data_IF_713980721098
#
_entry.id   IF_713980721098
#
_cell.length_a   1.000
_cell.length_b   1.000
_cell.length_c   1.000
_cell.angle_alpha   90.00
_cell.angle_beta   90.00
_cell.angle_gamma   90.00
#
_symmetry.space_group_name_H-M   'P 1'
#
loop_
_entity.id
_entity.type
_entity.pdbx_description
1 polymer ?
#
# COMPACT_ATOMS: atom_id res chain seq x y z
N UNK A 1 53.09 -17.96 21.17
CA UNK A 1 52.65 -17.09 21.20
C UNK A 1 51.64 -18.17 19.50
N UNK A 2 51.21 -19.16 19.68
CA UNK A 2 50.91 -20.04 18.74
C UNK A 2 49.82 -19.29 17.29
N UNK A 3 50.24 -19.70 16.23
CA UNK A 3 49.94 -19.30 14.91
C UNK A 3 48.68 -19.93 15.03
N UNK A 4 47.37 -19.24 14.64
CA UNK A 4 45.98 -19.91 14.36
C UNK A 4 46.36 -19.86 13.10
N UNK A 5 46.16 -21.41 12.31
CA UNK A 5 46.09 -21.99 10.92
C UNK A 5 45.07 -21.05 10.08
N UNK A 6 45.06 -20.79 8.89
CA UNK A 6 44.71 -19.96 7.83
C UNK A 6 43.87 -21.15 7.21
N UNK A 7 42.72 -21.03 7.46
CA UNK A 7 41.50 -22.12 6.96
C UNK A 7 41.42 -21.45 5.29
N UNK A 8 42.19 -22.49 4.41
CA UNK A 8 42.05 -21.96 2.89
C UNK A 8 40.68 -23.10 3.15
N UNK A 9 39.95 -22.22 2.07
CA UNK A 9 38.77 -22.13 1.86
C UNK A 9 38.67 -22.59 0.13
N UNK A 10 38.09 -23.18 -0.54
CA UNK A 10 37.91 -23.89 -1.90
C UNK A 10 37.78 -22.18 -2.88
N UNK A 11 38.84 -22.61 -3.98
CA UNK A 11 38.30 -21.56 -4.55
C UNK A 11 37.18 -21.65 -5.30
N UNK A 12 35.94 -22.67 -5.65
CA UNK A 12 34.71 -22.94 -5.84
C UNK A 12 34.03 -22.20 -5.09
N UNK A 13 34.03 -22.20 -3.30
CA UNK A 13 33.15 -21.21 -2.94
C UNK A 13 33.79 -19.98 -2.97
N UNK A 14 34.31 -19.32 -2.99
CA UNK A 14 34.55 -18.19 -3.45
C UNK A 14 34.11 -17.60 -4.75
N UNK A 15 34.40 -18.23 -5.60
CA UNK A 15 33.80 -18.28 -7.18
C UNK A 15 31.78 -18.22 -7.30
N UNK A 16 31.41 -18.61 -6.28
CA UNK A 16 30.07 -18.79 -6.13
C UNK A 16 29.57 -17.95 -5.46
N UNK A 17 30.58 -17.50 -4.28
CA UNK A 17 29.81 -16.30 -3.37
C UNK A 17 30.04 -14.86 -3.92
N UNK A 18 30.93 -14.64 -4.94
CA UNK A 18 31.37 -13.32 -5.90
C UNK A 18 30.17 -13.72 -6.90
N UNK A 19 29.61 -14.49 -7.49
CA UNK A 19 28.81 -14.65 -8.24
C UNK A 19 27.23 -14.34 -8.10
N UNK A 20 27.16 -14.76 -6.74
CA UNK A 20 25.53 -14.26 -6.11
C UNK A 20 25.85 -13.15 -5.57
N UNK A 21 26.89 -12.62 -5.60
CA UNK A 21 26.85 -11.29 -5.02
C UNK A 21 26.77 -9.94 -6.49
N UNK A 22 27.29 -10.17 -7.58
CA UNK A 22 27.20 -9.74 -9.01
C UNK A 22 25.92 -9.65 -9.11
N UNK A 23 25.24 -10.95 -9.51
CA UNK A 23 23.69 -11.03 -9.60
C UNK A 23 22.93 -10.35 -8.50
N UNK A 24 22.76 -10.36 -7.38
CA UNK A 24 21.93 -9.32 -6.55
C UNK A 24 22.46 -7.86 -6.66
N UNK A 25 23.78 -7.47 -6.82
CA UNK A 25 24.44 -6.10 -7.49
C UNK A 25 23.11 -5.57 -8.89
N UNK A 26 23.44 -6.68 -9.63
CA UNK A 26 22.65 -6.26 -11.19
C UNK A 26 21.19 -6.21 -10.62
N UNK A 27 20.65 -6.89 -10.17
CA UNK A 27 18.84 -6.96 -9.79
C UNK A 27 18.69 -6.00 -8.74
N UNK A 28 19.46 -5.54 -7.71
CA UNK A 28 19.14 -4.46 -6.89
C UNK A 28 19.63 -3.10 -7.45
N UNK A 29 20.19 -3.17 -8.58
CA UNK A 29 20.76 -1.90 -8.88
C UNK A 29 19.47 -1.02 -10.07
N UNK A 30 18.26 -2.09 -10.80
CA UNK A 30 17.22 -1.41 -10.96
C UNK A 30 16.01 -1.15 -10.34
N UNK A 31 16.45 -1.83 -9.07
CA UNK A 31 15.47 -1.55 -8.28
C UNK A 31 15.16 0.03 -7.92
N UNK A 32 14.00 0.84 -8.18
CA UNK A 32 13.74 2.17 -7.70
C UNK A 32 13.73 2.38 -6.23
N UNK A 33 14.93 3.75 -5.92
CA UNK A 33 15.02 4.10 -4.55
C UNK A 33 13.74 3.93 -3.60
N UNK A 34 14.09 3.51 -2.64
CA UNK A 34 12.80 3.37 -1.57
C UNK A 34 11.79 4.76 -1.94
N UNK A 35 12.30 5.67 -1.26
CA UNK A 35 11.35 6.54 -1.57
C UNK A 35 11.19 7.21 -2.54
N UNK A 36 11.27 6.69 -3.75
CA UNK A 36 10.68 7.09 -5.26
C UNK A 36 9.79 5.72 -5.48
N UNK A 37 9.78 4.70 -5.05
CA UNK A 37 8.84 3.66 -4.87
C UNK A 37 7.64 4.03 -3.72
N UNK A 38 8.03 4.70 -2.51
CA UNK A 38 6.64 5.57 -2.20
C UNK A 38 6.28 5.74 -2.59
N UNK A 39 6.72 6.71 -3.09
CA UNK A 39 6.21 8.14 -3.98
C UNK A 39 4.91 7.51 -5.12
N UNK A 40 5.63 6.86 -5.71
CA UNK A 40 4.92 5.79 -6.98
C UNK A 40 3.55 5.63 -6.14
N UNK A 41 3.70 4.61 -5.05
CA UNK A 41 2.47 3.66 -4.32
C UNK A 41 1.82 4.73 -3.99
N UNK A 42 2.36 5.63 -3.22
CA UNK A 42 0.82 6.82 -3.03
C UNK A 42 0.30 7.44 -3.63
N UNK A 43 0.99 7.63 -4.63
CA UNK A 43 0.19 8.47 -6.09
C UNK A 43 -0.82 7.43 -6.89
N UNK A 44 -0.15 5.93 -6.67
CA UNK A 44 -0.79 4.80 -7.30
C UNK A 44 -1.73 5.13 -6.56
N UNK A 45 -2.21 4.56 -5.84
CA UNK A 45 -3.24 4.43 -4.22
C UNK A 45 -4.42 5.27 -4.12
N UNK A 46 -3.91 6.52 -4.04
CA UNK A 46 -5.04 7.86 -4.01
C UNK A 46 -5.79 7.87 -5.32
N UNK A 47 -5.76 7.66 -6.20
CA UNK A 47 -7.21 7.92 -7.08
C UNK A 47 -7.62 6.65 -7.46
N UNK A 48 -7.53 5.18 -6.73
CA UNK A 48 -8.16 4.22 -7.07
C UNK A 48 -8.66 4.22 -5.55
N UNK A 49 -8.45 4.81 -4.61
CA UNK A 49 -9.16 5.33 -3.53
C UNK A 49 -10.43 5.83 -3.72
N UNK A 50 -10.10 7.31 -4.43
CA UNK A 50 -11.24 7.94 -4.42
C UNK A 50 -11.89 7.36 -5.48
N UNK A 51 -11.63 6.61 -6.62
CA UNK A 51 -12.45 5.84 -7.48
C UNK A 51 -12.81 5.38 -5.94
N UNK A 52 -13.12 4.29 -5.62
CA UNK A 52 -13.78 3.31 -5.02
C UNK A 52 -14.92 3.81 -3.58
N UNK A 53 -14.41 5.75 -3.28
CA UNK A 53 -15.38 6.12 -2.79
C UNK A 53 -16.01 6.88 -3.33
N UNK A 54 -16.03 7.02 -4.48
CA UNK A 54 -17.11 7.94 -5.52
C UNK A 54 -18.01 6.95 -6.44
N UNK A 55 -17.20 5.83 -6.57
CA UNK A 55 -18.15 4.40 -7.89
C UNK A 55 -18.27 3.86 -7.05
N UNK A 56 -19.38 3.36 -6.70
CA UNK A 56 -19.71 1.61 -5.94
C UNK A 56 -19.81 0.71 -7.06
N UNK A 57 -20.19 -0.48 -7.03
CA UNK A 57 -20.77 -1.36 -8.17
C UNK A 57 -21.97 -1.56 -8.62
N UNK A 58 -22.68 -0.83 -8.05
CA UNK A 58 -24.35 -0.19 -8.61
C UNK A 58 -24.10 1.36 -9.48
N UNK A 59 -23.39 1.97 -9.18
CA UNK A 59 -23.22 2.71 -10.40
C UNK A 59 -22.32 2.33 -11.44
N UNK A 60 -21.63 1.05 -11.69
CA UNK A 60 -21.07 0.81 -13.35
C UNK A 60 -21.79 -0.45 -13.56
N UNK A 61 -22.47 -0.76 -13.17
CA UNK A 61 -23.80 -2.23 -13.57
C UNK A 61 -24.39 -2.22 -14.62
N UNK A 62 -25.35 -0.48 -14.49
CA UNK A 62 -26.16 -0.31 -15.74
C UNK A 62 -25.55 0.37 -17.13
N UNK A 63 -24.15 0.28 -16.85
CA UNK A 63 -23.09 0.45 -18.25
C UNK A 63 -22.50 -1.14 -18.90
N UNK A 64 -23.23 -1.69 -18.01
CA UNK A 64 -22.84 -3.24 -18.41
C UNK A 64 -21.65 -4.20 -18.35
N UNK A 65 -21.44 -5.43 -18.82
CA UNK A 65 -20.67 -6.10 -17.97
C UNK A 65 -19.17 -6.10 -17.85
N UNK A 66 -18.97 -5.11 -19.42
CA UNK A 66 -17.31 -5.05 -19.36
C UNK A 66 -16.59 -3.53 -17.99
N UNK A 67 -18.24 -2.10 -17.88
CA UNK A 67 -17.56 -1.61 -17.12
C UNK A 67 -17.52 -2.56 -15.89
N UNK A 68 -18.32 -3.11 -15.27
CA UNK A 68 -18.32 -3.74 -13.73
C UNK A 68 -16.70 -4.75 -13.76
N UNK A 69 -16.44 -5.34 -15.07
CA UNK A 69 -15.03 -5.85 -15.04
C UNK A 69 -13.82 -5.13 -15.12
N UNK A 70 -13.94 -3.85 -15.17
CA UNK A 70 -12.94 -2.67 -15.47
C UNK A 70 -12.92 -2.54 -14.25
N UNK A 71 -14.01 -2.20 -13.20
CA UNK A 71 -13.82 -1.58 -11.85
C UNK A 71 -13.35 -2.67 -11.13
N UNK A 72 -13.64 -4.18 -11.20
CA UNK A 72 -13.39 -5.36 -9.95
C UNK A 72 -12.28 -5.62 -10.48
N UNK A 73 -11.50 -4.99 -11.67
CA UNK A 73 -9.97 -5.07 -12.58
C UNK A 73 -9.14 -4.36 -11.11
N UNK A 74 -9.54 -2.71 -11.50
CA UNK A 74 -9.21 -1.65 -10.82
C UNK A 74 -9.17 -2.15 -8.88
N UNK A 75 -10.07 -2.78 -8.82
CA UNK A 75 -10.04 -3.49 -7.45
C UNK A 75 -9.07 -4.39 -7.01
N UNK A 76 -8.50 -5.59 -7.76
CA UNK A 76 -7.34 -6.07 -7.37
C UNK A 76 -6.39 -5.35 -7.88
N UNK A 77 -5.93 -4.41 -8.88
CA UNK A 77 -5.14 -2.91 -8.71
C UNK A 77 -4.91 -2.45 -7.38
N UNK A 78 -5.87 -1.71 -6.85
CA UNK A 78 -5.95 -1.32 -5.46
C UNK A 78 -5.29 -2.24 -4.77
N UNK A 79 -5.87 -3.12 -4.40
CA UNK A 79 -5.94 -4.46 -3.18
C UNK A 79 -4.13 -4.98 -3.56
N UNK A 80 -3.81 -4.97 -4.88
CA UNK A 80 -2.32 -5.56 -4.61
C UNK A 80 -1.40 -4.38 -4.23
N UNK A 81 -2.08 -3.53 -4.29
CA UNK A 81 -0.82 -1.86 -4.17
C UNK A 81 -1.04 -1.94 -2.78
N UNK A 82 -2.41 -1.91 -2.22
CA UNK A 82 -2.19 -2.30 -0.36
C UNK A 82 -1.31 -3.10 0.07
N UNK A 83 -1.54 -4.39 -0.34
CA UNK A 83 -0.67 -5.74 0.33
C UNK A 83 0.66 -5.18 0.07
N UNK A 84 1.18 -4.48 -1.38
CA UNK A 84 2.67 -4.24 -0.85
C UNK A 84 3.53 -3.47 0.02
N UNK A 85 1.97 -2.00 -0.02
CA UNK A 85 2.36 -1.17 0.98
C UNK A 85 2.60 -2.00 2.66
N UNK A 86 1.64 -2.92 2.73
CA UNK A 86 1.46 -3.31 4.21
C UNK A 86 2.94 -4.52 4.17
N UNK A 87 2.95 -5.08 3.52
CA UNK A 87 4.37 -6.10 3.44
C UNK A 87 5.30 -5.24 3.07
N UNK A 88 5.86 -4.06 2.75
CA UNK A 88 6.66 -2.79 2.96
C UNK A 88 7.23 -2.84 4.34
N UNK A 89 5.71 -2.63 5.07
CA UNK A 89 5.65 -1.70 6.51
C UNK A 89 6.11 -2.86 7.02
N UNK A 90 5.89 -4.04 7.43
CA UNK A 90 6.11 -5.38 7.88
C UNK A 90 7.51 -5.81 7.58
N UNK A 91 8.00 -5.39 6.81
CA UNK A 91 9.56 -5.70 6.58
C UNK A 91 10.44 -4.64 6.97
N UNK A 92 9.97 -3.69 6.86
CA UNK A 92 11.24 -2.78 6.89
C UNK A 92 10.83 -1.35 7.81
N UNK A 93 9.41 -1.16 8.97
CA UNK A 93 8.68 -0.35 9.49
C UNK A 93 8.19 0.65 8.85
N UNK A 94 7.61 2.11 9.42
CA UNK A 94 7.31 2.83 9.13
C UNK A 94 8.20 3.42 8.07
N UNK A 95 8.24 4.57 7.10
CA UNK A 95 8.86 4.66 6.04
C UNK A 95 8.73 5.89 6.62
N UNK A 96 7.98 6.82 6.81
CA UNK A 96 7.58 8.47 7.33
C UNK A 96 8.62 8.34 8.63
N UNK A 97 9.41 9.48 8.31
CA UNK A 97 9.35 9.87 10.01
C UNK A 97 9.11 11.07 10.36
N UNK A 98 8.81 11.51 12.03
CA UNK A 98 8.39 12.54 12.15
C UNK A 98 9.80 13.99 12.29
N UNK A 99 8.98 14.81 11.75
CA UNK A 99 10.71 15.86 11.54
C UNK A 99 10.92 16.66 13.17
N UNK A 100 12.02 17.12 12.73
CA UNK A 100 13.13 17.51 14.12
C UNK A 100 11.50 18.77 14.50
N UNK A 101 11.27 19.48 14.17
CA UNK A 101 10.56 20.21 14.51
C UNK A 101 8.69 20.07 15.13
N UNK A 102 8.85 19.02 15.02
CA UNK A 102 7.16 18.60 15.81
C UNK A 102 7.65 18.20 16.89
N UNK A 103 6.25 18.62 17.57
CA UNK A 103 6.49 18.95 19.30
C UNK A 103 5.99 17.21 19.65
N UNK A 104 6.16 16.85 20.45
CA UNK A 104 5.90 15.30 20.74
C UNK A 104 4.12 14.54 21.02
N UNK A 105 3.17 15.65 20.92
CA UNK A 105 1.86 14.85 21.05
C UNK A 105 2.26 15.13 19.24
N UNK A 106 2.47 16.15 18.53
CA UNK A 106 2.27 15.62 17.15
C UNK A 106 3.15 14.83 16.65
N UNK A 107 4.33 13.96 17.21
CA UNK A 107 5.37 13.23 16.94
C UNK A 107 4.35 11.66 17.17
N UNK A 108 3.56 11.84 18.11
CA UNK A 108 2.66 10.97 18.28
C UNK A 108 1.60 10.08 17.33
N UNK A 109 1.31 11.15 17.43
CA UNK A 109 -0.26 11.43 16.00
C UNK A 109 0.32 11.04 14.51
N UNK A 110 1.58 11.74 14.39
CA UNK A 110 2.09 11.29 12.35
C UNK A 110 2.40 9.75 12.94
N UNK A 111 2.93 9.16 14.06
CA UNK A 111 3.02 7.65 13.73
C UNK A 111 1.79 6.88 13.75
N UNK A 112 0.63 7.44 14.46
CA UNK A 112 -0.52 6.50 14.56
C UNK A 112 -1.60 6.92 13.38
N UNK A 113 -1.46 8.04 12.88
CA UNK A 113 -1.68 8.20 11.15
C UNK A 113 -1.70 7.40 10.41
N UNK A 114 0.07 7.13 10.20
CA UNK A 114 0.14 6.23 9.33
C UNK A 114 0.07 4.74 9.62
N UNK A 115 0.50 4.30 10.43
CA UNK A 115 0.41 2.91 10.91
C UNK A 115 -1.67 2.58 10.72
N UNK A 116 -2.27 3.74 11.12
CA UNK A 116 -3.63 3.09 11.13
C UNK A 116 -4.38 3.07 9.72
N UNK A 117 -3.45 4.15 8.60
CA UNK A 117 -3.79 4.36 7.27
C UNK A 117 -2.86 3.11 6.82
N UNK A 118 -2.35 2.00 6.73
CA UNK A 118 -1.35 1.17 6.44
C UNK A 118 -2.34 0.14 6.90
N UNK A 119 -3.32 -0.18 8.17
CA UNK A 119 -4.10 -1.08 8.49
C UNK A 119 -5.37 -1.27 8.08
N UNK A 120 -5.63 0.25 8.19
CA UNK A 120 -7.10 0.50 7.32
C UNK A 120 -7.03 -0.01 5.81
N UNK A 121 -5.80 0.41 4.95
CA UNK A 121 -5.74 -0.16 3.88
C UNK A 121 -5.80 -2.04 3.93
N UNK A 122 -5.05 -2.59 4.59
CA UNK A 122 -4.90 -3.71 4.74
C UNK A 122 -6.37 -4.16 5.36
N UNK A 123 -7.41 -3.62 6.30
CA UNK A 123 -8.32 -3.76 6.56
C UNK A 123 -9.61 -4.25 4.89
N UNK A 124 -9.49 -2.78 4.42
CA UNK A 124 -10.61 -3.05 3.07
C UNK A 124 -9.93 -3.71 2.07
N UNK A 125 -9.18 -4.32 1.95
CA UNK A 125 -8.03 -5.68 1.21
C UNK A 125 -8.69 -6.99 1.66
N UNK A 126 -8.70 -7.37 2.99
CA UNK A 126 -8.90 -8.38 3.87
C UNK A 126 -10.62 -8.39 4.01
N UNK A 127 -11.44 -7.38 3.98
CA UNK A 127 -13.00 -7.10 3.90
C UNK A 127 -13.35 -7.96 2.55
N UNK A 128 -12.65 -7.11 1.41
CA UNK A 128 -12.77 -7.15 -0.14
C UNK A 128 -12.79 -8.46 -0.67
N UNK A 129 -11.46 -9.20 -0.44
CA UNK A 129 -11.29 -10.98 -0.03
C UNK A 129 -12.27 -11.65 0.53
N UNK A 130 -12.65 -11.37 1.27
CA UNK A 130 -13.85 -11.59 2.47
C UNK A 130 -15.26 -11.79 1.36
N UNK A 131 -15.44 -10.68 1.09
CA UNK A 131 -16.62 -10.47 0.42
C UNK A 131 -17.01 -11.31 -1.10
N UNK A 132 -15.47 -11.79 -1.83
CA UNK A 132 -15.25 -12.80 -2.99
C UNK A 132 -15.23 -14.05 -1.93
N UNK A 133 -15.27 -14.44 -1.15
CA UNK A 133 -14.55 -16.23 -0.82
C UNK A 133 -16.60 -16.24 -0.38
N UNK A 134 -17.15 -15.18 -0.01
CA UNK A 134 -18.71 -15.21 1.07
C UNK A 134 -19.60 -15.33 -0.29
N UNK A 135 -18.98 -14.90 -1.47
CA UNK A 135 -20.25 -14.57 -2.38
C UNK A 135 -21.20 -15.84 -2.93
N UNK A 136 -22.49 -15.85 -3.14
CA UNK A 136 -22.61 -17.21 -4.07
C UNK A 136 -22.14 -16.99 -6.02
N UNK A 137 -21.82 -15.95 -6.25
CA UNK A 137 -20.77 -16.55 -7.32
C UNK A 137 -19.59 -16.11 -7.60
N UNK A 138 -19.15 -16.82 -8.69
CA UNK A 138 -17.70 -16.78 -8.95
C UNK A 138 -17.33 -15.53 -9.58
N UNK A 139 -16.64 -14.24 -8.70
CA UNK A 139 -16.20 -13.07 -9.10
C UNK A 139 -14.87 -12.79 -9.48
N UNK A 140 -14.80 -12.57 -10.61
CA UNK A 140 -13.19 -12.10 -11.88
C UNK A 140 -13.32 -11.49 -11.72
N UNK A 141 -11.96 -10.85 -11.18
CA UNK A 141 -10.91 -9.52 -11.92
C UNK A 141 -11.13 -9.33 -13.45
N UNK A 142 -11.49 -8.47 -13.80
CA UNK A 142 -11.16 -7.71 -15.55
C UNK A 142 -12.20 -9.09 -16.44
N UNK A 143 -12.92 -10.08 -15.50
CA UNK A 143 -13.52 -10.91 -16.30
C UNK A 143 -13.03 -12.37 -16.55
N UNK A 144 -11.54 -12.46 -16.01
CA UNK A 144 -10.89 -13.86 -16.05
C UNK A 144 -10.04 -14.30 -14.64
N UNK A 145 -9.34 -13.42 -14.18
CA UNK A 145 -8.85 -13.64 -12.82
C UNK A 145 -10.25 -13.74 -11.58
N UNK A 146 -10.23 -15.56 -11.45
CA UNK A 146 -11.15 -15.21 -9.87
C UNK A 146 -10.53 -14.99 -8.68
N UNK A 147 -11.43 -14.41 -8.32
CA UNK A 147 -10.70 -13.98 -6.60
C UNK A 147 -10.62 -15.17 -5.69
N UNK A 148 -11.39 -15.54 -5.38
CA UNK A 148 -11.62 -16.90 -4.42
C UNK A 148 -13.02 -17.96 -5.01
N UNK A 149 -13.39 -18.86 -4.32
CA UNK A 149 -14.09 -20.17 -4.99
C UNK A 149 -14.87 -19.71 -4.16
N UNK A 150 -16.37 -19.58 -4.95
CA UNK A 150 -17.68 -18.93 -3.84
C UNK A 150 -18.01 -19.90 -3.15
N UNK A 151 -18.27 -19.45 -2.05
CA UNK A 151 -18.79 -20.52 -0.35
C UNK A 151 -20.50 -20.39 -0.41
N UNK A 152 -21.02 -19.10 -1.10
CA UNK A 152 -22.31 -19.00 -1.02
C UNK A 152 -22.94 -18.84 0.39
N UNK A 153 -22.68 -18.01 1.64
CA UNK A 153 -22.63 -17.82 2.86
C UNK A 153 -23.10 -16.50 3.02
N UNK A 154 -24.49 -16.45 2.69
CA UNK A 154 -25.36 -15.02 1.65
C UNK A 154 -25.01 -14.17 3.79
N UNK A 155 -25.38 -14.37 5.12
CA UNK A 155 -25.35 -13.95 6.16
C UNK A 155 -24.04 -13.33 6.10
N UNK A 156 -22.64 -13.88 6.15
CA UNK A 156 -20.92 -13.63 6.06
C UNK A 156 -20.89 -12.74 5.17
N UNK A 157 -21.37 -12.97 4.00
CA UNK A 157 -21.68 -11.76 3.05
C UNK A 157 -22.00 -10.77 3.30
N UNK A 158 -23.64 -10.33 3.67
CA UNK A 158 -23.61 -8.82 4.14
C UNK A 158 -23.23 -8.43 5.56
N UNK A 159 -22.61 -8.98 6.26
CA UNK A 159 -21.72 -8.99 7.07
C UNK A 159 -20.05 -8.37 6.77
N UNK A 160 -19.63 -8.81 5.87
CA UNK A 160 -18.74 -8.63 5.27
C UNK A 160 -18.29 -7.14 4.40
N UNK A 161 -19.73 -7.20 3.87
CA UNK A 161 -20.11 -5.92 3.25
C UNK A 161 -20.70 -4.70 3.76
N UNK A 162 -21.38 -4.98 4.81
CA UNK A 162 -21.34 -3.59 5.54
C UNK A 162 -20.18 -3.09 6.20
N UNK A 163 -18.69 -4.30 7.03
CA UNK A 163 -17.85 -4.22 7.64
C UNK A 163 -17.20 -3.25 6.40
N UNK A 164 -16.77 -3.83 4.87
CA UNK A 164 -16.35 -2.92 3.93
C UNK A 164 -16.19 -1.77 3.70
N UNK A 165 -17.80 -1.66 3.56
CA UNK A 165 -18.33 0.26 3.42
C UNK A 165 -17.84 0.94 3.88
N UNK A 166 -18.17 -0.03 5.79
CA UNK A 166 -17.58 1.01 7.13
C UNK A 166 -15.76 1.48 7.28
N UNK A 167 -15.60 0.68 6.77
CA UNK A 167 -14.01 0.45 6.37
C UNK A 167 -13.30 2.05 5.34
N UNK A 168 -13.95 1.56 4.20
CA UNK A 168 -13.89 3.09 3.25
C UNK A 168 -14.25 4.23 3.88
N UNK A 169 -15.75 4.47 4.95
CA UNK A 169 -15.61 5.30 5.14
C UNK A 169 -14.44 6.06 6.01
N UNK A 170 -13.98 5.60 7.08
CA UNK A 170 -13.36 5.42 8.45
C UNK A 170 -11.65 5.81 7.61
N UNK A 171 -11.25 5.05 6.25
CA UNK A 171 -10.06 5.18 5.77
C UNK A 171 -9.86 6.76 5.07
N UNK A 172 -11.23 7.57 4.60
CA UNK A 172 -11.52 8.66 3.50
C UNK A 172 -11.04 9.46 5.09
N UNK A 173 -11.52 9.26 6.10
CA UNK A 173 -11.85 10.06 7.44
C UNK A 173 -10.09 10.12 8.04
N UNK A 174 -9.42 8.85 7.53
CA UNK A 174 -7.83 9.16 8.29
C UNK A 174 -7.08 9.71 7.07
N UNK A 175 -7.52 9.29 5.85
CA UNK A 175 -6.79 10.16 4.94
C UNK A 175 -7.08 12.01 4.81
N UNK A 176 -8.41 12.45 4.91
CA UNK A 176 -8.57 13.82 5.38
C UNK A 176 -7.37 14.29 6.65
N UNK A 177 -7.86 13.39 7.83
CA UNK A 177 -6.86 14.08 8.70
C UNK A 177 -5.75 13.49 8.47
N UNK A 178 -4.87 13.03 7.73
CA UNK A 178 -3.58 12.65 7.59
C UNK A 178 -3.47 14.11 6.31
N UNK A 179 -3.96 14.19 5.28
CA UNK A 179 -3.67 15.47 4.54
C UNK A 179 -3.51 16.59 5.46
N UNK A 180 -4.77 16.86 6.16
CA UNK A 180 -4.54 17.99 7.48
C UNK A 180 -3.50 18.25 8.42
N UNK A 181 -3.03 17.42 8.82
CA UNK A 181 -2.16 16.74 9.36
C UNK A 181 -0.72 17.48 8.76
N UNK A 182 -0.77 17.26 7.58
CA UNK A 182 0.34 17.51 6.28
C UNK A 182 0.26 18.58 6.20
N UNK A 183 -0.52 19.53 5.92
CA UNK A 183 -0.99 20.78 5.32
C UNK A 183 -0.27 21.99 6.73
N UNK A 184 -1.33 21.47 8.04
CA UNK A 184 -0.75 22.05 9.37
C UNK A 184 0.64 21.98 9.80
N UNK A 185 1.50 21.25 9.11
CA UNK A 185 2.62 21.07 9.76
C UNK A 185 3.46 22.04 8.61
N UNK A 186 3.38 21.93 7.12
CA UNK A 186 3.74 22.86 6.21
C UNK A 186 3.38 24.05 6.59
N UNK A 187 2.13 24.98 6.94
CA UNK A 187 1.70 26.16 7.13
C UNK A 187 2.54 26.56 8.57
N UNK A 188 2.38 25.82 9.34
CA UNK A 188 2.43 26.51 11.08
C UNK A 188 4.07 26.07 11.38
N UNK A 189 4.67 24.96 10.72
CA UNK A 189 5.83 24.79 11.29
C UNK A 189 6.91 25.03 9.98
N UNK A 190 6.60 25.35 8.91
CA UNK A 190 7.52 25.53 7.71
C UNK A 190 8.49 24.36 7.76
N UNK A 191 7.85 22.99 7.65
CA UNK A 191 8.81 22.47 7.22
C UNK A 191 8.28 21.64 5.82
N UNK A 192 8.91 20.97 5.48
CA UNK A 192 8.96 20.42 3.83
C UNK A 192 8.35 19.44 3.47
N UNK A 193 7.26 19.09 4.38
CA UNK A 193 6.16 18.25 4.83
C UNK A 193 5.48 17.48 3.61
N UNK A 194 5.23 18.65 2.97
CA UNK A 194 4.43 18.43 1.76
C UNK A 194 4.94 18.05 0.41
N UNK A 195 6.32 19.11 0.44
CA UNK A 195 7.68 18.45 -0.87
C UNK A 195 8.15 16.88 -0.97
N UNK A 196 7.80 16.44 0.21
CA UNK A 196 8.63 14.95 0.68
C UNK A 196 7.60 13.94 -0.22
N UNK A 197 6.31 14.41 -0.44
CA UNK A 197 5.33 13.13 -0.81
C UNK A 197 4.96 13.87 -2.37
N UNK A 198 4.88 15.01 -2.75
CA UNK A 198 4.77 15.65 -3.99
C UNK A 198 5.14 15.39 -5.05
N UNK A 199 5.34 14.73 -6.15
CA UNK A 199 5.44 15.47 -7.42
C UNK A 199 6.27 16.62 -7.73
N UNK A 200 7.37 16.57 -8.40
CA UNK A 200 8.71 17.73 -8.06
C UNK A 200 7.79 18.51 -9.31
N UNK A 201 7.19 18.88 -10.20
CA UNK A 201 5.94 19.27 -10.81
C UNK A 201 5.15 20.47 -9.91
N UNK A 202 4.78 19.78 -8.48
CA UNK A 202 3.79 20.87 -7.92
C UNK A 202 5.13 21.61 -7.08
N UNK A 203 6.29 21.05 -6.81
CA UNK A 203 6.66 21.78 -5.56
C UNK A 203 7.34 23.73 -5.94
N UNK A 204 7.20 24.00 -7.03
CA UNK A 204 6.29 25.30 -7.22
C UNK A 204 5.57 26.00 -7.01
N UNK A 205 4.66 25.90 -6.39
CA UNK A 205 3.20 25.89 -5.53
C UNK A 205 3.55 25.31 -4.24
N UNK A 206 4.34 24.88 -3.87
CA UNK A 206 4.79 24.54 -2.31
C UNK A 206 5.82 24.99 -1.90
#
# INVERSE_FOLDING_TARGET
>A
MPHAPAINLPDTQLCKSTRRQRLKAVLFAHLPHRRSALKALHWSVLPLLIWFLLVTPSDVLPFGPTAFQIHSLLGLVFVTLCLLWTAGYLRRGLASRPGPKLPLWARRLHRWLHTALIWGLFGVALTGFLLGLTSATLLKAGGILPFAPPLGLHGANQIAGQIHIYEFYLLALLVVAHAGFHIWRHLRLRDNALRIMAPKALHRFL
#
